data_IF_101377856423
#
_entry.id   IF_101377856423
#
_cell.length_a   1.000
_cell.length_b   1.000
_cell.length_c   1.000
_cell.angle_alpha   90.00
_cell.angle_beta   90.00
_cell.angle_gamma   90.00
#
_symmetry.space_group_name_H-M   'P 1'
#
loop_
_entity.id
_entity.type
_entity.pdbx_description
1 polymer ?
#
# COMPACT_ATOMS: atom_id res chain seq x y z
N UNK A 1 10.80 17.01 -14.25
CA UNK A 1 9.54 17.01 -13.74
C UNK A 1 9.59 15.33 -14.66
N UNK A 2 9.41 14.89 -13.86
CA UNK A 2 8.94 13.33 -14.10
C UNK A 2 7.28 12.92 -14.48
N UNK A 3 7.60 12.60 -15.85
CA UNK A 3 6.27 12.35 -16.68
C UNK A 3 5.17 11.34 -15.74
N UNK A 4 4.03 11.66 -15.48
CA UNK A 4 3.10 10.86 -15.05
C UNK A 4 2.88 9.23 -16.05
N UNK A 5 3.25 8.41 -15.32
CA UNK A 5 3.42 6.94 -16.12
C UNK A 5 1.11 6.48 -16.17
N UNK A 6 1.57 6.28 -17.90
CA UNK A 6 0.26 6.52 -18.69
C UNK A 6 -0.87 5.79 -17.18
N UNK A 7 -2.03 5.57 -16.67
CA UNK A 7 -2.53 5.45 -15.88
C UNK A 7 -3.27 3.92 -16.61
N UNK A 8 -3.36 3.81 -18.00
CA UNK A 8 -4.63 2.89 -18.68
C UNK A 8 -4.29 1.15 -18.08
N UNK A 9 -2.90 0.73 -17.12
CA UNK A 9 -2.81 -0.22 -16.99
C UNK A 9 -2.66 -0.65 -15.41
N UNK A 10 -3.25 -0.31 -14.87
CA UNK A 10 -2.75 -0.63 -13.04
C UNK A 10 -4.27 -0.59 -12.71
N UNK A 11 -4.68 -2.15 -12.46
CA UNK A 11 -5.78 -2.26 -11.52
C UNK A 11 -5.38 -1.87 -9.79
N UNK A 12 -5.86 -1.56 -9.34
CA UNK A 12 -5.77 -1.81 -7.96
C UNK A 12 -6.15 -3.15 -7.11
N UNK A 13 -6.95 -4.07 -8.10
CA UNK A 13 -7.03 -5.16 -7.21
C UNK A 13 -6.30 -6.65 -7.79
N UNK A 14 -5.16 -6.16 -8.74
CA UNK A 14 -3.84 -6.49 -9.30
C UNK A 14 -2.95 -7.10 -8.03
N UNK A 15 -2.97 -6.04 -6.96
CA UNK A 15 -2.60 -6.43 -5.74
C UNK A 15 -3.13 -7.80 -4.73
N UNK A 16 -3.90 -8.29 -5.39
CA UNK A 16 -4.61 -8.96 -3.73
C UNK A 16 -4.88 -10.50 -5.15
N UNK A 17 -4.94 -11.58 -3.99
CA UNK A 17 -5.25 -12.76 -4.86
C UNK A 17 -6.91 -12.47 -4.90
N UNK A 18 -7.30 -13.91 -5.76
CA UNK A 18 -8.94 -13.76 -5.66
C UNK A 18 -9.41 -14.15 -4.36
N UNK A 19 -8.40 -15.09 -3.52
CA UNK A 19 -9.20 -15.50 -2.01
C UNK A 19 -8.63 -14.45 -1.11
N UNK A 20 -7.95 -13.85 -1.38
CA UNK A 20 -7.63 -12.23 -0.32
C UNK A 20 -8.97 -11.63 -0.59
N UNK A 21 -9.10 -11.62 -1.70
CA UNK A 21 -10.59 -10.39 -2.06
C UNK A 21 -11.66 -10.89 -2.07
N UNK A 22 -12.08 -12.11 -1.95
CA UNK A 22 -13.26 -12.61 -1.77
C UNK A 22 -13.56 -12.62 -0.03
N UNK A 23 -12.70 -12.69 0.81
CA UNK A 23 -12.50 -12.45 2.11
C UNK A 23 -12.57 -11.11 2.27
N UNK A 24 -12.02 -9.86 1.55
CA UNK A 24 -12.15 -8.65 2.10
C UNK A 24 -13.46 -8.31 1.61
N UNK A 25 -14.35 -8.69 0.58
CA UNK A 25 -15.48 -8.64 0.26
C UNK A 25 -16.74 -9.16 1.18
N UNK A 26 -16.41 -10.39 1.35
CA UNK A 26 -17.38 -10.77 2.67
C UNK A 26 -17.30 -9.73 3.94
N UNK A 27 -16.08 -8.85 4.07
CA UNK A 27 -16.13 -8.50 5.11
C UNK A 27 -16.95 -7.06 4.99
N UNK A 28 -16.21 -7.10 4.21
CA UNK A 28 -16.94 -5.62 3.82
C UNK A 28 -18.35 -5.43 3.43
N UNK A 29 -18.95 -6.19 2.82
CA UNK A 29 -20.52 -6.45 2.55
C UNK A 29 -20.93 -6.77 4.48
N UNK A 30 -20.43 -7.05 5.29
CA UNK A 30 -21.52 -7.42 6.96
C UNK A 30 -20.53 -6.08 7.43
N UNK A 31 -19.68 -5.22 7.52
CA UNK A 31 -19.03 -4.03 8.13
C UNK A 31 -19.89 -2.99 7.81
N UNK A 32 -20.05 -2.57 6.13
CA UNK A 32 -20.19 -1.88 5.60
C UNK A 32 -21.94 -1.67 4.97
N UNK A 33 -22.75 -3.06 5.56
CA UNK A 33 -24.21 -3.01 5.36
C UNK A 33 -25.11 -1.47 5.43
N UNK A 34 -25.01 -1.10 6.67
CA UNK A 34 -25.69 0.29 7.11
C UNK A 34 -25.16 1.50 6.81
N UNK A 35 -23.90 1.08 6.93
CA UNK A 35 -22.62 2.50 6.56
C UNK A 35 -23.37 3.58 5.10
N UNK A 36 -23.89 4.46 5.32
CA UNK A 36 -24.16 6.01 4.37
C UNK A 36 -22.72 6.52 4.09
N UNK A 37 -21.89 6.80 5.25
CA UNK A 37 -20.37 7.64 5.14
C UNK A 37 -19.32 6.64 4.95
N UNK A 38 -18.38 6.49 4.34
CA UNK A 38 -16.77 6.07 4.52
C UNK A 38 -16.01 6.91 4.93
N UNK A 39 -14.86 6.67 6.14
CA UNK A 39 -13.97 7.81 6.48
C UNK A 39 -12.90 7.34 5.69
N UNK A 40 -11.80 8.39 5.27
CA UNK A 40 -10.93 8.30 4.40
C UNK A 40 -10.04 8.93 5.42
N UNK A 41 -8.55 9.68 5.06
CA UNK A 41 -7.49 10.16 5.77
C UNK A 41 -6.49 10.40 4.80
N UNK A 42 -6.01 11.47 4.81
CA UNK A 42 -4.54 12.21 4.09
C UNK A 42 -3.74 12.72 5.22
N UNK A 43 -2.39 12.80 5.72
CA UNK A 43 -2.02 13.33 6.05
C UNK A 43 -1.76 13.37 7.98
N UNK A 44 -3.24 12.59 8.19
CA UNK A 44 -3.49 12.55 9.70
C UNK A 44 -2.43 11.27 10.15
N UNK A 45 -2.39 11.15 11.34
CA UNK A 45 -1.98 9.68 12.13
C UNK A 45 -3.47 8.44 12.14
N UNK A 46 -2.93 7.17 11.49
CA UNK A 46 -4.01 6.32 11.40
C UNK A 46 -5.14 6.31 13.33
N UNK A 47 -4.51 6.42 14.24
CA UNK A 47 -4.95 6.47 15.39
C UNK A 47 -5.86 7.69 15.57
N UNK A 48 -5.69 8.62 14.71
CA UNK A 48 -6.43 10.18 15.12
C UNK A 48 -7.92 9.81 14.28
N UNK A 49 -7.76 9.26 12.65
CA UNK A 49 -8.52 8.86 12.25
C UNK A 49 -9.77 7.92 12.48
N UNK A 50 -9.15 6.66 13.26
CA UNK A 50 -9.77 5.85 13.66
C UNK A 50 -10.54 6.50 15.20
N UNK A 51 -9.91 7.00 16.10
CA UNK A 51 -10.74 7.52 17.21
C UNK A 51 -11.66 8.81 16.39
N UNK A 52 -11.42 9.85 15.30
CA UNK A 52 -12.76 10.10 15.02
C UNK A 52 -13.53 9.81 14.62
N UNK A 53 -13.58 8.54 13.47
CA UNK A 53 -14.53 7.73 12.87
C UNK A 53 -15.27 7.07 14.24
N UNK A 54 -14.59 6.30 14.99
CA UNK A 54 -15.16 5.37 16.51
C UNK A 54 -16.15 6.47 17.15
N UNK A 55 -15.84 7.86 17.17
CA UNK A 55 -16.52 8.45 18.00
C UNK A 55 -18.03 9.30 17.37
N UNK A 56 -17.75 9.11 15.52
CA UNK A 56 -19.13 9.37 14.95
C UNK A 56 -19.61 8.51 14.82
N UNK A 57 -19.43 6.83 15.21
CA UNK A 57 -20.07 6.13 14.88
C UNK A 57 -19.92 5.38 13.46
N UNK A 58 -18.51 5.99 12.54
CA UNK A 58 -18.25 5.56 10.96
C UNK A 58 -16.87 4.38 10.73
N UNK A 59 -16.95 4.30 9.62
CA UNK A 59 -16.42 3.28 9.35
C UNK A 59 -15.06 3.99 8.74
N UNK A 60 -13.89 3.43 9.37
CA UNK A 60 -12.51 3.84 8.07
C UNK A 60 -11.90 2.28 7.74
N UNK A 61 -11.54 2.50 6.89
CA UNK A 61 -10.56 1.13 6.20
C UNK A 61 -10.47 0.35 7.67
N UNK A 62 -9.57 0.57 8.26
CA UNK A 62 -9.03 -0.23 8.64
C UNK A 62 -10.20 -1.00 10.31
N UNK A 63 -11.24 0.22 10.62
CA UNK A 63 -12.51 -0.89 11.64
C UNK A 63 -13.26 -1.20 10.67
N UNK A 64 -13.66 -1.41 9.09
CA UNK A 64 -13.78 -2.21 8.76
C UNK A 64 -13.35 -3.76 8.27
N UNK A 65 -11.89 -3.45 8.12
CA UNK A 65 -11.25 -4.82 8.29
C UNK A 65 -10.82 -5.59 9.27
N UNK A 66 -11.45 -4.65 10.35
CA UNK A 66 -11.71 -5.47 12.28
C UNK A 66 -10.40 -6.54 12.00
N UNK A 67 -10.87 -7.71 12.43
CA UNK A 67 -9.60 -9.33 12.69
C UNK A 67 -8.85 -8.77 11.29
N UNK A 68 -9.09 -8.53 10.42
CA UNK A 68 -8.13 -8.76 9.36
C UNK A 68 -6.77 -7.72 9.00
N UNK A 69 -7.18 -6.83 9.81
CA UNK A 69 -5.86 -5.99 10.09
C UNK A 69 -4.71 -6.28 10.78
N UNK A 70 -5.38 -6.91 12.39
CA UNK A 70 -4.58 -7.49 13.25
C UNK A 70 -3.54 -8.21 12.60
N UNK A 71 -2.30 -8.20 13.61
CA UNK A 71 -0.73 -8.61 13.04
C UNK A 71 -0.87 -9.95 14.18
N UNK A 72 -1.89 -10.31 14.89
CA UNK A 72 -1.38 -11.15 16.49
C UNK A 72 -2.35 -12.92 16.01
N UNK A 73 -3.21 -12.89 15.03
CA UNK A 73 -4.32 -13.83 15.49
C UNK A 73 -3.77 -15.01 13.96
N UNK A 74 -4.00 -16.30 14.67
CA UNK A 74 -3.97 -17.14 13.22
C UNK A 74 -5.17 -17.42 12.53
N UNK A 75 -4.92 -16.18 11.46
CA UNK A 75 -6.11 -16.19 10.38
C UNK A 75 -6.25 -14.40 10.11
N UNK A 76 -5.30 -13.62 11.01
CA UNK A 76 -5.21 -12.38 10.05
C UNK A 76 -4.76 -11.76 9.05
N UNK A 77 -4.91 -11.68 8.04
CA UNK A 77 -4.44 -11.16 6.85
C UNK A 77 -2.97 -10.99 6.69
N UNK A 78 -2.34 -10.27 8.17
CA UNK A 78 -1.17 -9.80 7.97
C UNK A 78 -0.13 -11.19 8.53
N UNK A 79 -0.65 -11.91 9.07
CA UNK A 79 -0.29 -13.35 9.37
C UNK A 79 0.75 -13.89 8.46
N UNK A 80 2.58 -13.59 8.79
CA UNK A 80 3.26 -14.60 7.76
C UNK A 80 3.60 -13.65 6.63
N UNK A 81 3.24 -12.05 6.31
CA UNK A 81 3.18 -11.64 4.90
C UNK A 81 4.06 -10.83 5.60
N UNK A 82 5.17 -10.75 4.66
CA UNK A 82 6.26 -9.39 4.78
C UNK A 82 5.62 -8.09 4.52
N UNK A 83 6.33 -7.41 5.48
CA UNK A 83 6.39 -5.95 4.76
C UNK A 83 5.75 -4.94 3.66
N UNK A 84 6.26 -5.98 3.12
CA UNK A 84 6.34 -5.30 1.37
C UNK A 84 4.86 -6.16 0.66
N UNK A 85 4.52 -7.68 1.13
CA UNK A 85 3.21 -7.95 0.65
C UNK A 85 2.33 -7.48 1.37
N UNK A 86 2.28 -6.95 3.05
CA UNK A 86 1.44 -6.43 3.26
C UNK A 86 1.07 -4.47 2.67
N UNK A 87 2.02 -3.97 2.44
CA UNK A 87 1.84 -2.80 1.56
C UNK A 87 1.31 -2.85 0.69
N UNK A 88 1.37 -4.21 -0.08
CA UNK A 88 0.60 -4.27 -1.64
C UNK A 88 -1.04 -4.99 -1.29
N UNK A 89 -0.70 -5.68 -0.12
CA UNK A 89 -2.20 -5.83 0.20
C UNK A 89 -2.89 -4.94 0.79
N UNK A 90 -2.61 -4.01 1.44
CA UNK A 90 -3.27 -2.75 1.98
C UNK A 90 -3.69 -1.87 0.96
N UNK A 91 -2.55 -1.04 -0.19
CA UNK A 91 -2.88 -0.84 -1.57
C UNK A 91 -4.28 -1.50 -1.89
N UNK A 92 -4.20 -2.75 -2.15
CA UNK A 92 -5.49 -3.22 -2.63
C UNK A 92 -6.84 -3.33 -2.36
N UNK A 93 -6.63 -3.75 -0.75
CA UNK A 93 -7.76 -3.20 0.28
C UNK A 93 -8.29 -1.74 0.19
N UNK A 94 -7.42 -0.53 0.73
CA UNK A 94 -7.66 0.53 0.19
C UNK A 94 -8.49 0.96 -1.25
N UNK A 95 -8.06 0.58 -2.12
CA UNK A 95 -9.17 0.60 -3.35
C UNK A 95 -10.17 0.10 -3.63
N UNK A 96 -10.11 -1.23 -2.54
CA UNK A 96 -11.41 -1.75 -2.81
C UNK A 96 -12.56 -1.50 -1.83
N UNK A 97 -11.81 -0.58 -1.10
CA UNK A 97 -12.91 0.19 0.08
C UNK A 97 -13.20 1.36 -0.56
N UNK A 98 -12.51 2.33 -1.49
CA UNK A 98 -13.02 3.09 -1.95
C UNK A 98 -13.98 2.80 -2.81
N UNK A 99 -14.30 1.55 -3.70
CA UNK A 99 -15.33 0.84 -4.53
C UNK A 99 -16.18 0.99 -4.07
N UNK A 100 -16.36 0.30 -2.73
CA UNK A 100 -17.42 0.28 -2.07
C UNK A 100 -17.91 1.18 -1.59
N UNK A 101 -17.44 2.49 -1.21
CA UNK A 101 -18.21 3.82 -1.25
C UNK A 101 -18.97 4.03 -2.48
N UNK A 102 -18.48 3.88 -3.80
CA UNK A 102 -19.47 3.96 -4.97
C UNK A 102 -20.69 3.14 -5.17
N UNK A 103 -20.34 1.48 -5.02
CA UNK A 103 -21.09 0.82 -5.21
C UNK A 103 -22.59 0.90 -3.76
N UNK A 104 -22.86 1.33 -3.15
CA UNK A 104 -23.68 1.83 -2.48
C UNK A 104 -24.15 3.53 -2.29
N UNK A 105 -23.50 4.02 -3.44
CA UNK A 105 -24.08 5.71 -3.17
C UNK A 105 -23.82 6.18 -1.91
N UNK A 106 -22.80 6.08 -1.65
CA UNK A 106 -22.52 6.75 -0.26
C UNK A 106 -21.51 7.65 -0.24
N UNK A 107 -21.49 8.63 0.56
CA UNK A 107 -20.24 9.49 0.92
C UNK A 107 -19.44 9.10 1.30
N UNK A 108 -17.82 9.93 0.91
CA UNK A 108 -16.78 9.82 1.44
C UNK A 108 -16.34 11.41 2.19
N UNK A 109 -16.14 11.09 3.64
CA UNK A 109 -15.24 11.92 4.61
C UNK A 109 -14.10 12.00 4.40
N UNK A 110 -13.79 12.70 4.41
CA UNK A 110 -11.76 12.61 4.30
C UNK A 110 -10.92 13.44 5.19
N UNK A 111 -10.74 12.63 6.65
CA UNK A 111 -9.86 13.57 7.43
C UNK A 111 -8.33 14.15 6.86
N UNK A 112 -8.38 15.35 6.93
CA UNK A 112 -7.21 15.95 5.95
C UNK A 112 -6.90 17.01 6.99
N UNK A 113 -5.50 17.74 6.91
CA UNK A 113 -4.96 18.54 7.75
C UNK A 113 -5.57 20.07 6.86
N UNK A 114 -5.78 21.65 7.41
CA UNK A 114 -6.31 22.49 7.26
C UNK A 114 -5.62 23.06 5.47
N UNK A 115 -6.57 23.43 4.48
CA UNK A 115 -5.33 24.13 3.57
C UNK A 115 -4.38 24.96 4.04
N UNK A 116 -3.05 25.25 3.45
CA UNK A 116 -2.84 24.75 2.36
C UNK A 116 -2.50 23.35 2.27
N UNK A 117 -2.06 22.72 3.18
CA UNK A 117 -1.20 20.90 3.39
C UNK A 117 -2.14 20.32 3.21
N UNK A 118 -3.08 20.01 2.86
CA UNK A 118 -3.76 18.97 2.77
C UNK A 118 -3.43 17.83 2.44
N UNK A 119 -2.60 17.66 2.39
CA UNK A 119 -2.59 16.32 1.42
C UNK A 119 -0.94 15.67 2.09
N UNK A 120 -0.82 14.46 2.59
CA UNK A 120 0.42 13.52 2.94
C UNK A 120 1.71 14.68 2.30
N UNK A 121 2.68 14.60 2.97
CA UNK A 121 3.93 15.29 2.28
C UNK A 121 5.02 13.66 1.68
N UNK A 122 3.91 12.74 1.46
CA UNK A 122 4.59 11.51 0.52
C UNK A 122 4.16 11.96 -0.68
N UNK A 123 5.03 11.58 -1.61
CA UNK A 123 4.99 11.70 -2.73
C UNK A 123 3.26 10.57 -3.50
N UNK A 124 3.51 9.43 -3.01
CA UNK A 124 2.75 8.44 -3.61
C UNK A 124 1.70 8.13 -2.00
N UNK A 125 1.47 8.89 -1.46
CA UNK A 125 -0.03 8.47 -0.69
C UNK A 125 -1.39 7.97 -1.32
N UNK A 126 -1.85 6.50 -0.65
CA UNK A 126 -2.76 5.61 -1.03
C UNK A 126 -3.96 6.35 -1.48
N UNK A 127 -4.28 7.85 -0.73
CA UNK A 127 -5.40 8.61 -1.04
C UNK A 127 -4.83 9.14 -2.48
N UNK A 128 -4.24 9.91 -2.50
CA UNK A 128 -3.94 10.52 -3.72
C UNK A 128 -3.66 9.93 -4.87
N UNK A 129 -3.36 8.87 -4.64
CA UNK A 129 -2.76 8.01 -6.21
C UNK A 129 -4.22 6.90 -6.22
N UNK A 130 -5.09 6.68 -5.59
CA UNK A 130 -5.40 5.52 -5.53
C UNK A 130 -7.04 5.76 -5.25
N UNK A 131 -7.19 6.19 -4.02
CA UNK A 131 -8.80 5.91 -3.11
C UNK A 131 -9.16 7.14 -4.27
N UNK A 132 -8.28 8.49 -4.28
CA UNK A 132 -9.59 9.82 -4.55
C UNK A 132 -9.77 9.63 -6.15
N UNK A 133 -8.89 9.26 -7.24
CA UNK A 133 -9.40 8.91 -8.50
C UNK A 133 -10.71 7.70 -8.65
N UNK A 134 -10.81 6.54 -7.59
CA UNK A 134 -11.91 5.88 -8.05
C UNK A 134 -13.10 6.48 -7.28
N UNK A 135 -12.55 7.17 -6.24
CA UNK A 135 -14.25 7.98 -5.42
C UNK A 135 -14.63 8.74 -6.95
N UNK A 136 -14.01 9.67 -7.43
CA UNK A 136 -13.91 10.43 -9.10
C UNK A 136 -14.46 9.38 -9.50
N UNK A 137 -14.31 8.67 -9.82
CA UNK A 137 -15.09 7.38 -11.08
C UNK A 137 -13.38 7.30 -11.86
N UNK A 138 -12.36 7.86 -12.21
CA UNK A 138 -11.79 7.65 -12.98
C UNK A 138 -11.15 6.59 -13.59
N UNK A 139 -12.14 5.58 -13.08
CA UNK A 139 -11.56 3.98 -13.66
C UNK A 139 -12.96 3.26 -14.18
N UNK A 140 -13.74 4.52 -14.50
CA UNK A 140 -15.09 3.47 -15.45
C UNK A 140 -16.16 2.71 -14.39
N UNK A 141 -15.50 2.63 -12.85
CA UNK A 141 -16.76 2.09 -11.84
C UNK A 141 -17.46 3.00 -11.43
N UNK A 142 -18.37 2.35 -10.21
CA UNK A 142 -19.24 3.08 -9.22
C UNK A 142 -18.58 4.14 -8.57
N UNK A 143 -18.69 5.63 -8.34
CA UNK A 143 -18.39 6.57 -8.40
C UNK A 143 -19.40 6.85 -6.56
N UNK A 144 -18.88 7.94 -5.35
CA UNK A 144 -19.04 8.14 -4.39
C UNK A 144 -19.91 8.82 -4.82
N UNK A 145 -21.15 9.22 -3.79
CA UNK A 145 -21.92 10.55 -4.11
C UNK A 145 -21.34 11.99 -4.21
N UNK A 146 -20.60 11.82 -3.10
CA UNK A 146 -20.11 13.49 -2.59
C UNK A 146 -18.61 13.18 -2.07
N UNK A 147 -17.45 13.74 -2.12
CA UNK A 147 -16.37 13.73 -1.06
C UNK A 147 -16.38 15.27 -0.58
N UNK A 148 -16.80 15.11 1.19
CA UNK A 148 -16.62 16.00 1.82
C UNK A 148 -15.04 16.22 2.60
N UNK A 149 -14.31 17.48 2.75
CA UNK A 149 -13.16 17.46 3.68
C UNK A 149 -13.68 17.59 4.92
N UNK A 150 -12.97 17.08 6.31
CA UNK A 150 -12.94 17.94 7.66
C UNK A 150 -11.30 17.88 8.38
N UNK A 151 -11.41 18.72 9.11
CA UNK A 151 -10.33 19.03 9.63
C UNK A 151 -10.19 18.87 11.29
N UNK A 152 -9.84 17.86 11.79
CA UNK A 152 -10.18 17.40 13.38
C UNK A 152 -9.01 17.82 14.20
N UNK A 153 -8.06 18.51 13.73
CA UNK A 153 -6.74 18.88 14.16
C UNK A 153 -7.34 20.43 14.73
N UNK A 154 -8.07 21.38 13.83
CA UNK A 154 -8.16 22.73 14.16
C UNK A 154 -9.48 22.37 15.24
N UNK A 155 -9.43 23.13 16.27
CA UNK A 155 -10.36 23.14 17.88
C UNK A 155 -11.56 23.60 17.01
N UNK A 156 -12.75 23.54 17.30
CA UNK A 156 -14.23 23.60 16.07
C UNK A 156 -14.50 23.53 15.12
N UNK A 157 -12.96 23.04 14.66
CA UNK A 157 -13.48 22.61 13.10
C UNK A 157 -13.69 21.08 13.06
N UNK A 158 -13.56 20.17 14.18
CA UNK A 158 -14.09 18.83 13.81
C UNK A 158 -15.05 18.40 13.23
N UNK A 159 -16.76 19.12 13.31
CA UNK A 159 -17.55 18.59 12.98
C UNK A 159 -17.92 19.50 11.79
N UNK A 160 -17.55 20.57 11.19
CA UNK A 160 -17.17 21.44 9.69
C UNK A 160 -16.75 20.48 9.10
N UNK A 161 -17.42 20.21 7.91
CA UNK A 161 -17.18 19.61 6.84
C UNK A 161 -18.04 20.92 5.68
N UNK A 162 -17.51 20.28 4.69
CA UNK A 162 -17.29 21.28 3.34
C UNK A 162 -17.11 20.06 2.26
N UNK A 163 -17.55 21.03 0.69
CA UNK A 163 -17.64 19.63 -0.32
C UNK A 163 -16.10 20.18 -1.06
N UNK A 164 -15.93 19.06 -1.29
CA UNK A 164 -14.79 18.97 -2.71
C UNK A 164 -15.04 18.59 -3.84
N UNK A 165 -15.80 17.59 -3.85
CA UNK A 165 -16.18 17.16 -5.35
C UNK A 165 -17.51 16.55 -5.17
N UNK A 166 -18.86 16.74 -5.96
CA UNK A 166 -18.60 17.24 -7.51
C UNK A 166 -18.27 18.66 -7.25
N UNK A 167 -18.84 19.13 -6.40
CA UNK A 167 -19.08 20.93 -5.88
C UNK A 167 -17.53 21.15 -5.31
N UNK A 168 -17.08 22.00 -5.74
CA UNK A 168 -16.04 22.72 -4.35
C UNK A 168 -16.04 23.96 -3.97
N UNK A 169 -16.51 23.77 -2.62
CA UNK A 169 -16.65 25.03 -1.37
C UNK A 169 -15.97 25.12 -0.78
N UNK A 170 -14.19 24.89 -1.16
CA UNK A 170 -13.39 25.56 -0.25
C UNK A 170 -13.30 26.69 0.45
N UNK A 171 -14.09 27.66 -0.24
CA UNK A 171 -14.58 29.18 0.13
C UNK A 171 -15.75 29.33 1.33
N UNK A 172 -16.48 28.26 1.65
CA UNK A 172 -16.94 27.34 3.01
C UNK A 172 -15.76 27.94 3.97
N UNK A 173 -15.09 26.68 3.62
CA UNK A 173 -14.03 26.41 4.73
C UNK A 173 -12.87 28.04 4.76
N UNK A 174 -12.83 28.52 4.05
CA UNK A 174 -12.00 30.12 4.14
C UNK A 174 -13.18 30.93 4.93
N UNK A 175 -14.46 31.22 4.70
CA UNK A 175 -15.16 31.89 5.66
C UNK A 175 -15.05 31.15 6.91
N UNK A 176 -15.48 30.04 7.03
CA UNK A 176 -15.58 29.36 8.64
C UNK A 176 -14.19 29.93 9.17
N UNK A 177 -12.82 29.21 8.48
CA UNK A 177 -11.45 29.13 9.09
C UNK A 177 -10.90 31.16 9.49
N UNK A 178 -11.78 32.03 9.26
CA UNK A 178 -11.55 33.32 9.41
C UNK A 178 -12.35 33.75 10.30
N UNK A 179 -13.72 33.00 11.05
CA UNK A 179 -14.41 33.28 12.07
C UNK A 179 -14.03 32.83 13.27
N UNK A 180 -13.10 31.81 12.98
CA UNK A 180 -12.21 30.85 14.26
C UNK A 180 -11.10 31.91 14.95
N UNK A 181 -10.65 33.06 13.71
CA UNK A 181 -9.67 33.81 14.27
C UNK A 181 -10.22 34.53 15.27
N UNK A 182 -9.80 35.37 16.40
CA UNK A 182 -10.29 36.90 17.15
C UNK A 182 -10.56 37.92 15.80
N UNK A 183 -11.36 38.47 16.16
CA UNK A 183 -11.21 39.39 15.06
C UNK A 183 -10.78 40.66 16.24
N UNK A 184 -9.78 41.03 15.10
CA UNK A 184 -8.51 41.85 15.72
C UNK A 184 -9.67 43.32 14.97
N UNK A 185 -10.20 43.78 15.80
CA UNK A 185 -11.05 44.76 16.30
C UNK A 185 -9.99 46.03 16.95
N UNK A 186 -9.15 46.16 15.94
CA UNK A 186 -7.58 47.03 16.12
C UNK A 186 -6.99 47.14 15.06
N UNK A 187 -7.69 47.90 13.88
CA UNK A 187 -7.12 49.22 12.77
C UNK A 187 -7.44 50.13 12.42
N UNK A 188 -8.05 51.36 13.15
CA UNK A 188 -7.93 52.59 12.65
C UNK A 188 -8.70 52.96 10.85
N UNK A 189 -9.89 52.97 11.32
CA UNK A 189 -10.69 54.46 10.31
C UNK A 189 -10.67 55.80 11.57
N UNK A 190 -9.53 55.86 11.26
CA UNK A 190 -9.07 57.22 11.55
C UNK A 190 -9.72 58.63 10.56
N UNK A 191 -10.47 59.50 11.11
CA UNK A 191 -11.35 60.51 10.41
C UNK A 191 -12.33 60.86 9.47
N UNK A 192 -13.31 60.99 10.40
CA UNK A 192 -13.96 62.69 10.02
C UNK A 192 -15.06 62.94 11.24
N UNK A 193 -15.09 64.37 11.31
CA UNK A 193 -15.52 64.71 12.54
C UNK A 193 -16.88 65.32 12.12
N UNK A 194 -18.15 65.07 13.63
CA UNK A 194 -19.24 65.97 13.83
C UNK A 194 -19.38 65.92 15.27
N UNK A 195 -18.89 66.74 16.30
CA UNK A 195 -19.32 68.01 16.49
C UNK A 195 -20.93 67.93 17.06
N UNK A 196 -20.77 68.19 18.09
CA UNK A 196 -22.36 68.89 19.01
C UNK A 196 -23.42 68.17 18.94
N UNK A 197 -23.96 68.20 19.83
CA UNK A 197 -24.93 69.01 20.99
C UNK A 197 -25.39 68.25 21.82
N UNK A 198 -25.29 68.84 23.91
CA UNK A 198 -26.54 69.06 24.23
C UNK A 198 -27.72 67.99 24.46
N UNK A 199 -27.99 67.83 25.79
CA UNK A 199 -28.05 68.22 27.13
C UNK A 199 -28.54 67.12 28.14
N UNK A 200 -28.57 67.11 29.62
CA UNK A 200 -29.81 66.94 30.50
C UNK A 200 -30.10 65.90 30.97
N UNK A 201 -30.12 65.64 32.45
CA UNK A 201 -30.31 65.06 33.67
C UNK A 201 -30.37 63.28 33.62
N UNK A 202 -30.30 63.09 34.77
CA UNK A 202 -29.86 63.24 35.99
C UNK A 202 -30.30 61.64 36.98
N UNK A 203 -29.51 61.59 37.97
CA UNK A 203 -30.23 60.09 38.88
C UNK A 203 -29.68 59.24 38.77
N UNK A 204 -29.38 58.02 39.41
CA UNK A 204 -28.47 57.93 40.54
C UNK A 204 -28.17 56.65 40.98
N UNK A 205 -27.59 56.36 42.46
CA UNK A 205 -27.56 54.88 42.64
C UNK A 205 -26.31 53.92 42.74
N UNK A 206 -25.19 54.29 43.53
CA UNK A 206 -24.65 53.50 44.87
C UNK A 206 -24.00 52.19 44.43
N UNK A 207 -22.85 51.58 44.91
CA UNK A 207 -22.66 50.43 45.51
C UNK A 207 -22.25 48.98 44.82
N UNK A 208 -20.92 48.66 44.70
CA UNK A 208 -20.33 47.38 45.25
C UNK A 208 -18.63 47.81 45.27
N UNK A 209 -19.03 47.56 46.82
CA UNK A 209 -17.79 47.41 47.02
C UNK A 209 -17.34 46.01 47.71
N UNK A 210 -16.52 45.22 47.13
CA UNK A 210 -15.57 44.32 47.33
C UNK A 210 -14.26 44.00 46.58
N UNK A 211 -12.96 43.93 47.47
CA UNK A 211 -11.94 42.85 47.15
C UNK A 211 -10.95 43.44 46.72
N UNK A 212 -10.12 44.47 47.68
CA UNK A 212 -8.72 44.95 47.36
C UNK A 212 -7.54 44.30 48.37
N UNK A 213 -7.36 43.31 47.14
CA UNK A 213 -6.15 42.01 47.47
C UNK A 213 -4.64 43.49 47.89
N UNK A 214 -3.93 42.90 48.65
CA UNK A 214 -2.90 43.51 49.59
C UNK A 214 -1.77 43.50 48.31
N UNK A 215 -1.72 44.59 47.94
CA UNK A 215 -0.11 44.50 47.09
C UNK A 215 1.14 44.28 47.98
N UNK A 216 1.96 43.40 47.47
CA UNK A 216 3.16 42.50 48.21
C UNK A 216 3.87 44.08 48.49
N UNK A 217 5.04 44.16 49.52
CA UNK A 217 5.95 44.63 49.50
C UNK A 217 7.23 44.24 49.25
N UNK A 218 8.06 45.35 48.54
CA UNK A 218 9.13 45.40 47.48
C UNK A 218 10.12 44.71 47.98
N UNK A 219 10.14 43.75 48.91
CA UNK A 219 10.59 42.95 49.41
C UNK A 219 10.29 41.74 48.98
N UNK A 220 9.08 40.90 49.00
CA UNK A 220 8.54 39.74 48.84
C UNK A 220 8.33 39.80 47.07
N UNK A 221 7.77 40.67 46.63
CA UNK A 221 8.28 40.88 45.16
C UNK A 221 9.34 40.38 44.46
N UNK A 222 10.91 40.89 44.98
CA UNK A 222 11.70 40.48 44.95
C UNK A 222 12.66 38.77 44.57
N UNK A 223 11.51 38.28 45.86
CA UNK A 223 11.89 37.04 46.63
C UNK A 223 11.09 36.34 45.26
N UNK A 224 10.04 36.43 45.25
CA UNK A 224 9.09 35.69 44.31
C UNK A 224 9.51 35.97 42.78
N UNK A 225 10.13 36.91 42.32
CA UNK A 225 10.89 37.14 41.06
C UNK A 225 12.31 35.71 41.15
N UNK A 226 13.08 36.01 42.26
CA UNK A 226 13.92 34.78 42.38
C UNK A 226 13.59 33.36 42.41
N UNK A 227 12.38 32.92 43.17
CA UNK A 227 12.20 31.79 43.35
C UNK A 227 11.69 31.04 41.65
N UNK A 228 10.88 32.30 41.09
CA UNK A 228 10.25 32.12 39.54
C UNK A 228 11.21 32.05 38.94
N UNK A 229 12.86 32.74 38.59
CA UNK A 229 13.62 32.42 38.20
C UNK A 229 14.27 30.90 38.08
N UNK A 230 14.05 30.13 39.43
CA UNK A 230 14.70 29.15 39.59
C UNK A 230 14.13 28.20 39.41
N UNK A 231 12.51 28.47 39.02
CA UNK A 231 11.10 26.97 38.53
C UNK A 231 11.70 26.86 37.23
N UNK A 232 11.54 28.19 36.71
CA UNK A 232 12.42 28.39 35.20
C UNK A 232 13.24 27.46 34.73
N UNK A 233 14.38 28.02 35.18
CA UNK A 233 15.79 27.27 34.98
C UNK A 233 15.93 26.08 35.23
N UNK A 234 15.11 25.41 36.00
CA UNK A 234 15.11 24.21 36.29
C UNK A 234 13.87 23.08 35.53
N UNK A 235 13.23 23.66 35.10
CA UNK A 235 12.23 23.35 33.86
C UNK A 235 12.83 22.70 32.81
N UNK A 236 13.65 24.57 32.49
CA UNK A 236 14.64 24.28 31.19
C UNK A 236 15.50 23.30 31.05
N UNK A 237 16.12 22.73 32.51
CA UNK A 237 16.89 21.65 32.47
C UNK A 237 15.85 20.34 32.39
N UNK A 238 15.27 20.22 32.62
CA UNK A 238 14.10 18.96 32.38
C UNK A 238 14.02 19.02 30.62
N UNK A 239 13.60 20.01 30.41
CA UNK A 239 12.68 19.79 28.47
C UNK A 239 14.46 19.72 28.40
N UNK A 240 15.52 20.40 28.37
CA UNK A 240 17.20 20.24 27.72
C UNK A 240 17.67 18.36 28.18
N UNK A 241 17.31 17.97 28.75
CA UNK A 241 16.94 16.32 29.57
C UNK A 241 16.58 15.82 28.50
N UNK A 242 15.13 16.34 28.60
CA UNK A 242 14.49 15.21 27.44
C UNK A 242 14.28 15.37 26.23
N UNK A 243 14.69 16.45 25.55
CA UNK A 243 15.47 16.39 24.69
C UNK A 243 16.32 15.25 24.00
N UNK A 244 17.35 15.39 24.99
CA UNK A 244 18.59 14.85 24.98
C UNK A 244 18.40 13.14 24.76
N UNK A 245 17.41 12.46 25.91
CA UNK A 245 16.99 11.40 25.74
C UNK A 245 16.51 10.86 24.72
N UNK A 246 15.53 11.92 23.97
CA UNK A 246 14.45 11.88 22.74
C UNK A 246 15.66 11.79 21.56
N UNK A 247 16.67 12.51 21.15
CA UNK A 247 17.13 11.98 20.20
C UNK A 247 18.04 10.92 20.40
N UNK A 248 18.95 10.52 21.57
CA UNK A 248 19.60 9.28 21.91
C UNK A 248 18.52 8.22 21.26
N UNK A 249 17.20 8.16 21.66
CA UNK A 249 16.11 7.04 21.28
C UNK A 249 16.02 7.07 19.89
N UNK A 250 16.32 8.70 19.19
CA UNK A 250 15.89 8.72 17.72
C UNK A 250 17.14 8.19 16.70
N UNK A 251 18.25 8.18 17.86
CA UNK A 251 19.45 7.80 17.19
C UNK A 251 19.52 6.12 16.73
N UNK A 252 19.16 5.60 18.03
CA UNK A 252 19.28 4.01 18.48
C UNK A 252 18.17 3.28 17.24
N UNK A 253 17.27 4.19 16.87
CA UNK A 253 15.94 3.55 16.08
C UNK A 253 16.57 2.84 14.62
N UNK A 254 17.46 4.79 14.43
CA UNK A 254 18.11 5.15 12.79
C UNK A 254 19.06 3.77 12.75
N UNK A 255 20.08 3.48 13.89
CA UNK A 255 21.28 2.71 13.61
C UNK A 255 20.64 1.10 13.82
N UNK A 256 19.59 0.91 14.66
CA UNK A 256 18.76 -0.64 14.42
C UNK A 256 18.12 -0.86 13.00
N UNK A 257 17.60 0.46 12.21
CA UNK A 257 16.74 0.47 10.95
C UNK A 257 18.29 -0.06 9.92
N UNK A 258 19.07 0.53 10.31
CA UNK A 258 20.54 0.53 9.37
C UNK A 258 20.77 -1.05 9.50
N UNK A 259 20.89 -1.83 10.73
CA UNK A 259 21.43 -2.98 10.74
C UNK A 259 20.58 -4.12 10.29
N UNK A 260 19.07 -3.92 10.28
CA UNK A 260 18.23 -4.42 9.75
C UNK A 260 18.64 -4.18 8.37
N UNK A 261 18.30 -3.29 7.89
CA UNK A 261 18.81 -3.32 6.36
C UNK A 261 19.91 -4.00 5.55
N UNK A 262 21.09 -4.24 6.47
CA UNK A 262 22.27 -4.94 5.97
C UNK A 262 21.74 -6.46 5.77
N UNK A 263 20.89 -6.90 7.01
CA UNK A 263 20.66 -7.98 7.12
C UNK A 263 20.02 -8.68 6.49
N UNK A 264 19.18 -7.94 5.89
CA UNK A 264 18.16 -8.39 4.75
C UNK A 264 18.59 -8.39 3.47
N UNK A 265 19.74 -7.24 3.09
CA UNK A 265 20.90 -7.70 1.99
C UNK A 265 21.40 -8.72 1.85
N UNK A 266 22.29 -8.98 2.92
CA UNK A 266 22.97 -10.30 2.85
C UNK A 266 22.02 -11.50 2.94
N UNK A 267 20.43 -11.68 3.57
CA UNK A 267 19.41 -12.56 3.09
C UNK A 267 19.78 -12.91 1.95
N UNK A 268 19.29 -11.41 1.01
CA UNK A 268 18.84 -11.66 -0.43
C UNK A 268 20.20 -12.25 -1.01
N UNK A 269 21.26 -12.03 -0.98
CA UNK A 269 22.65 -12.39 -1.48
C UNK A 269 22.88 -13.66 -0.94
N UNK A 270 22.32 -13.94 -0.36
CA UNK A 270 22.46 -15.74 -0.14
C UNK A 270 21.81 -16.54 -0.45
N UNK A 271 20.39 -15.90 -0.78
CA UNK A 271 19.34 -16.46 -1.57
C UNK A 271 19.61 -16.84 -3.44
N UNK A 272 20.32 -15.57 -3.88
CA UNK A 272 20.64 -15.41 -4.81
C UNK A 272 21.52 -16.61 -5.53
N UNK A 273 22.69 -16.59 -4.57
CA UNK A 273 23.73 -18.05 -4.92
C UNK A 273 23.14 -18.85 -4.91
N UNK A 274 21.79 -19.62 -3.49
CA UNK A 274 21.53 -20.71 -3.17
C UNK A 274 20.55 -21.05 -4.55
N UNK A 275 20.05 -19.94 -5.26
CA UNK A 275 19.22 -20.27 -6.76
C UNK A 275 20.08 -20.35 -7.96
N UNK A 276 21.03 -19.71 -8.12
CA UNK A 276 22.18 -19.94 -9.19
C UNK A 276 23.16 -21.34 -8.93
N UNK A 277 22.94 -21.77 -7.74
CA UNK A 277 23.92 -23.33 -7.77
C UNK A 277 22.60 -24.34 -7.77
N UNK A 278 21.16 -24.01 -7.73
CA UNK A 278 20.22 -25.09 -7.95
C UNK A 278 20.05 -25.10 -9.95
N UNK A 279 20.34 -23.61 -10.64
CA UNK A 279 20.32 -23.63 -11.60
C UNK A 279 21.20 -24.58 -12.28
N UNK A 280 22.39 -24.08 -11.90
CA UNK A 280 23.90 -24.76 -12.20
C UNK A 280 23.96 -26.49 -11.97
N UNK A 281 22.51 -27.38 -11.09
CA UNK A 281 22.92 -28.48 -10.85
C UNK A 281 21.69 -28.80 -11.92
N UNK A 282 20.70 -28.42 -12.24
CA UNK A 282 19.51 -28.53 -13.12
C UNK A 282 20.08 -28.55 -14.76
N UNK A 283 20.91 -27.73 -15.32
CA UNK A 283 21.65 -27.56 -16.43
C UNK A 283 22.61 -29.13 -16.45
N UNK A 284 23.43 -29.59 -15.40
CA UNK A 284 23.98 -30.31 -15.45
C UNK A 284 23.25 -31.71 -15.27
N UNK A 285 22.52 -31.69 -14.87
CA UNK A 285 21.50 -33.21 -15.12
C UNK A 285 20.52 -32.84 -16.09
N UNK A 286 20.37 -31.77 -17.12
CA UNK A 286 20.00 -31.77 -18.60
C UNK A 286 20.56 -32.36 -19.13
N UNK A 287 21.90 -32.07 -19.30
CA UNK A 287 23.05 -32.11 -20.37
C UNK A 287 22.99 -33.64 -20.33
N UNK A 288 23.37 -34.39 -19.28
CA UNK A 288 23.30 -35.56 -18.80
C UNK A 288 22.31 -36.20 -19.62
N UNK A 289 20.92 -36.08 -19.24
CA UNK A 289 20.01 -36.57 -19.57
C UNK A 289 19.73 -36.80 -21.55
N UNK A 290 20.42 -35.68 -22.35
CA UNK A 290 21.06 -35.46 -23.54
C UNK A 290 21.80 -36.77 -24.10
N UNK A 291 22.84 -36.61 -22.91
CA UNK A 291 24.03 -37.84 -23.47
C UNK A 291 22.95 -39.04 -23.46
N UNK A 292 22.42 -39.71 -22.58
CA UNK A 292 22.02 -40.74 -22.41
C UNK A 292 21.02 -40.90 -23.16
N UNK A 293 20.26 -40.09 -23.95
CA UNK A 293 19.47 -40.03 -25.20
C UNK A 293 20.10 -40.37 -26.26
N UNK A 294 21.04 -40.22 -26.65
CA UNK A 294 22.09 -39.89 -27.75
C UNK A 294 22.75 -41.01 -27.99
N UNK A 295 23.21 -41.74 -26.63
CA UNK A 295 23.61 -42.86 -26.76
C UNK A 295 22.16 -44.20 -27.08
N UNK A 296 20.93 -44.41 -26.23
CA UNK A 296 20.42 -44.93 -26.97
C UNK A 296 19.65 -45.11 -28.36
N UNK A 297 19.88 -43.66 -29.43
CA UNK A 297 19.69 -43.50 -30.19
C UNK A 297 20.76 -44.33 -30.93
N UNK A 298 21.88 -44.31 -30.73
CA UNK A 298 23.14 -44.24 -31.33
C UNK A 298 22.85 -46.48 -31.68
N UNK A 299 22.91 -46.72 -29.70
CA UNK A 299 22.46 -48.13 -30.12
C UNK A 299 21.37 -48.47 -30.95
N UNK A 300 20.18 -47.75 -30.84
CA UNK A 300 18.87 -48.45 -31.99
C UNK A 300 19.68 -48.38 -33.20
N UNK A 301 20.53 -47.30 -33.79
CA UNK A 301 20.63 -46.95 -34.99
C UNK A 301 21.74 -48.46 -35.40
N UNK A 302 22.60 -49.04 -34.63
CA UNK A 302 23.15 -49.85 -34.89
C UNK A 302 22.85 -51.31 -34.64
N UNK A 303 21.55 -51.52 -34.18
CA UNK A 303 20.74 -52.60 -34.25
C UNK A 303 20.00 -52.85 -35.27
N UNK A 304 19.21 -51.66 -35.68
CA UNK A 304 18.87 -51.48 -37.33
C UNK A 304 19.73 -51.96 -38.04
N UNK A 305 20.70 -51.75 -38.27
CA UNK A 305 21.78 -51.77 -39.28
C UNK A 305 22.18 -53.33 -39.33
N UNK A 306 22.35 -53.62 -38.12
CA UNK A 306 22.56 -54.99 -37.92
C UNK A 306 21.21 -56.12 -38.55
N UNK A 307 20.38 -55.62 -38.35
CA UNK A 307 19.27 -56.24 -38.89
C UNK A 307 19.13 -56.35 -39.94
N UNK A 308 18.90 -54.97 -40.77
CA UNK A 308 19.30 -55.05 -42.34
C UNK A 308 20.19 -55.77 -42.71
N UNK A 309 21.38 -56.01 -42.73
CA UNK A 309 22.34 -56.51 -42.90
C UNK A 309 22.28 -58.10 -42.70
N UNK A 310 21.79 -58.68 -41.88
CA UNK A 310 20.92 -59.99 -41.54
C UNK A 310 20.05 -60.61 -42.52
N UNK A 311 19.30 -59.37 -42.95
CA UNK A 311 18.15 -59.82 -43.88
C UNK A 311 18.48 -59.82 -45.50
N UNK A 312 19.80 -58.95 -45.74
CA UNK A 312 20.33 -59.35 -47.05
C UNK A 312 21.70 -59.97 -46.73
N UNK A 313 21.81 -60.62 -45.73
CA UNK A 313 22.67 -62.09 -46.21
C UNK A 313 21.82 -63.27 -46.55
N UNK A 314 20.15 -63.16 -45.50
CA UNK A 314 19.09 -64.39 -45.93
C UNK A 314 19.04 -64.33 -47.50
N UNK A 315 19.00 -63.03 -47.77
CA UNK A 315 18.41 -63.33 -49.40
C UNK A 315 19.24 -63.51 -49.97
N UNK A 316 20.87 -63.15 -50.07
CA UNK A 316 21.99 -63.87 -50.86
C UNK A 316 22.13 -65.38 -50.81
N UNK A 317 21.75 -65.94 -50.12
CA UNK A 317 21.67 -67.30 -49.98
C UNK A 317 20.64 -67.71 -49.93
N UNK A 318 19.41 -67.48 -50.31
CA UNK A 318 18.14 -67.57 -50.90
C UNK A 318 18.69 -67.77 -52.87
N UNK A 319 19.52 -66.73 -52.87
CA UNK A 319 19.84 -66.65 -54.71
C UNK A 319 20.76 -67.54 -55.30
N UNK A 320 21.99 -67.92 -54.29
CA UNK A 320 22.79 -68.50 -54.65
C UNK A 320 21.75 -69.91 -54.48
N UNK A 321 21.01 -70.34 -53.57
CA UNK A 321 20.83 -71.71 -53.70
C UNK A 321 19.77 -71.85 -55.08
N UNK A 322 19.06 -70.77 -55.30
CA UNK A 322 18.28 -70.60 -56.56
C UNK A 322 18.88 -70.72 -57.77
N UNK A 323 20.34 -70.04 -58.20
CA UNK A 323 21.31 -70.40 -58.75
C UNK A 323 21.55 -71.97 -59.27
N UNK A 324 21.71 -72.26 -57.64
CA UNK A 324 22.53 -74.03 -58.02
C UNK A 324 21.43 -74.57 -58.59
N UNK A 325 20.24 -74.34 -57.89
CA UNK A 325 18.91 -75.60 -58.42
C UNK A 325 19.41 -75.29 -60.02
N UNK A 326 18.81 -73.69 -61.01
CA UNK A 326 19.13 -73.88 -62.60
C UNK A 326 20.53 -74.64 -63.15
N UNK A 327 21.00 -74.35 -62.54
CA UNK A 327 22.65 -75.74 -62.62
C UNK A 327 22.51 -76.99 -62.68
N UNK A 328 22.09 -77.14 -61.69
CA UNK A 328 21.57 -78.72 -61.54
C UNK A 328 20.73 -78.94 -62.72
N UNK A 329 19.59 -78.35 -62.78
CA UNK A 329 18.47 -78.45 -63.71
C UNK A 329 18.90 -78.51 -65.35
N UNK A 330 20.51 -77.61 -65.81
CA UNK A 330 21.00 -77.62 -67.05
C UNK A 330 21.60 -78.86 -67.17
N UNK A 331 22.30 -79.12 -65.97
CA UNK A 331 22.73 -80.36 -66.07
C UNK A 331 22.10 -81.81 -65.73
N UNK A 332 20.96 -81.46 -65.54
CA UNK A 332 19.99 -83.19 -66.37
C UNK A 332 19.47 -83.11 -67.26
N UNK A 333 18.73 -81.33 -68.09
CA UNK A 333 18.78 -81.62 -69.64
C UNK A 333 19.94 -81.76 -70.59
N UNK A 334 21.07 -81.65 -70.34
CA UNK A 334 22.46 -82.00 -71.01
C UNK A 334 22.66 -83.82 -70.98
N UNK A 335 22.31 -84.08 -70.12
CA UNK A 335 22.29 -85.65 -69.79
C UNK A 335 21.22 -86.17 -70.76
N UNK A 336 20.20 -85.43 -70.88
CA UNK A 336 18.71 -86.05 -71.92
C UNK A 336 19.40 -86.12 -73.04
N UNK A 337 19.87 -85.44 -73.71
CA UNK A 337 20.36 -85.08 -74.88
C UNK A 337 21.46 -85.77 -75.41
N UNK A 338 22.16 -86.45 -74.85
CA UNK A 338 23.12 -87.42 -74.75
C UNK A 338 22.96 -88.56 -74.87
N UNK A 339 21.39 -89.38 -74.48
CA UNK A 339 20.97 -90.54 -75.19
C UNK A 339 20.88 -90.98 -76.28
N UNK A 340 21.55 -91.65 -76.68
CA UNK A 340 21.56 -92.16 -78.62
C UNK A 340 20.08 -92.80 -78.58
N UNK A 341 19.08 -92.80 -79.70
CA UNK A 341 18.02 -93.64 -79.70
C UNK A 341 18.51 -95.36 -80.08
#
# INVERSE_FOLDING_TARGET
MADPLPFDAWDPLDYLSPTELSRLDERFDHALRDARCLVFWTGLSPELAQRWASQHGLQTLIIAMGPLYSDRDVGGARYGKSSNAWSKYMKGASGRFAEYTGRGGRQAIVLTKPPPDIYSRRVWSNYRCLEEPILKGAFGGARAVQICYVHPTIKGAAAFQYQIWPLNETNEWDTFSRSLLPHDANNKSAKRKAVVETSTTGESLAQSQHGILPLPSKKEAKALEKEARRKKAELELQQAQEREEANRKRAEKAQRKKAVRQRKLAIRQQAKEAQAKKEAQAKKEAQAKKEAQAKKEAQAKKEAQAKKEAQARKEARRRRAELERQQALQKKQAKQKKKPP
#
